data_IF_869029044539
#
_entry.id   IF_869029044539
#
_cell.length_a   1.000
_cell.length_b   1.000
_cell.length_c   1.000
_cell.angle_alpha   90.00
_cell.angle_beta   90.00
_cell.angle_gamma   90.00
#
_symmetry.space_group_name_H-M   'P 1'
#
loop_
_entity.id
_entity.type
_entity.pdbx_description
1 polymer ?
#
# COMPACT_ATOMS: atom_id res chain seq x y z
N UNK A 1 15.55 -5.10 0.85
CA UNK A 1 17.08 -4.79 1.28
C UNK A 1 17.76 -3.70 0.71
N UNK A 2 17.44 -4.04 -1.14
CA UNK A 2 18.73 -3.13 -2.14
C UNK A 2 17.48 -1.69 -2.29
N UNK A 3 16.69 -1.77 -2.62
CA UNK A 3 15.16 -1.31 -3.00
C UNK A 3 15.41 -0.56 -4.70
N UNK A 4 15.92 -1.70 -4.93
CA UNK A 4 16.24 -2.54 -6.61
C UNK A 4 14.73 -2.64 -6.77
N UNK A 5 15.21 -2.58 -8.18
CA UNK A 5 13.60 -3.54 -9.51
C UNK A 5 14.84 -4.08 -10.55
N UNK A 6 14.03 -4.84 -11.47
CA UNK A 6 14.56 -5.35 -12.77
C UNK A 6 14.29 -4.82 -13.90
N UNK A 7 14.35 -3.58 -13.73
CA UNK A 7 14.03 -2.56 -14.64
C UNK A 7 15.07 -2.01 -15.77
N UNK A 8 16.33 -2.09 -14.97
CA UNK A 8 17.83 -1.82 -15.73
C UNK A 8 18.41 -1.09 -14.61
N UNK A 9 18.65 -1.51 -13.56
CA UNK A 9 19.74 -0.96 -11.82
C UNK A 9 20.50 -2.41 -12.07
N UNK A 10 21.99 -1.17 -11.87
CA UNK A 10 22.94 -1.79 -11.77
C UNK A 10 23.68 -2.11 -10.22
N UNK A 11 24.35 -3.20 -10.22
CA UNK A 11 25.05 -3.53 -8.63
C UNK A 11 26.42 -3.50 -8.86
N UNK A 12 27.09 -2.98 -8.00
CA UNK A 12 28.64 -3.43 -7.88
C UNK A 12 28.58 -4.16 -6.67
N UNK A 13 29.71 -5.45 -7.42
CA UNK A 13 30.04 -6.92 -6.29
C UNK A 13 31.35 -6.31 -6.44
N UNK A 14 31.97 -6.17 -5.39
CA UNK A 14 33.48 -6.44 -4.35
C UNK A 14 33.79 -7.55 -3.82
N UNK A 15 34.99 -8.19 -4.22
CA UNK A 15 35.33 -9.46 -3.59
C UNK A 15 36.54 -9.48 -2.75
N UNK A 16 36.17 -10.24 -1.53
CA UNK A 16 37.47 -9.27 -0.67
C UNK A 16 38.44 -10.66 -0.84
N UNK A 17 39.82 -10.39 -0.74
CA UNK A 17 41.01 -10.66 -1.22
C UNK A 17 41.97 -11.15 -0.19
N UNK A 18 41.84 -10.41 1.29
CA UNK A 18 42.62 -10.68 2.08
C UNK A 18 41.59 -11.99 3.00
N UNK A 19 42.27 -13.18 3.53
CA UNK A 19 41.71 -14.06 4.74
C UNK A 19 40.96 -13.53 5.77
N UNK A 20 41.92 -12.12 6.55
CA UNK A 20 40.68 -11.69 7.33
C UNK A 20 39.44 -10.86 6.98
N UNK A 21 39.27 -10.45 5.34
CA UNK A 21 38.46 -9.66 5.31
C UNK A 21 37.67 -10.44 4.81
N UNK A 22 37.73 -12.07 3.96
CA UNK A 22 37.03 -12.91 3.64
C UNK A 22 36.27 -12.99 4.77
N UNK A 23 36.79 -13.60 6.32
CA UNK A 23 36.12 -13.84 7.45
C UNK A 23 35.64 -12.85 8.23
N UNK A 24 35.92 -11.77 7.75
CA UNK A 24 34.53 -10.38 8.33
C UNK A 24 33.63 -10.77 7.66
N UNK A 25 33.71 -10.79 6.35
CA UNK A 25 32.56 -10.74 5.61
C UNK A 25 31.68 -11.70 6.09
N UNK A 26 32.02 -12.97 5.95
CA UNK A 26 31.33 -14.26 6.46
C UNK A 26 30.75 -14.31 7.87
N UNK A 27 31.47 -13.74 8.77
CA UNK A 27 30.62 -13.32 10.00
C UNK A 27 29.88 -12.31 10.39
N UNK A 28 30.08 -11.44 9.65
CA UNK A 28 29.23 -10.21 9.63
C UNK A 28 28.37 -9.84 8.82
N UNK A 29 28.59 -9.81 7.29
CA UNK A 29 27.58 -8.99 6.09
C UNK A 29 27.08 -10.28 5.71
N UNK A 30 26.86 -11.74 6.41
CA UNK A 30 26.13 -12.44 5.63
C UNK A 30 24.44 -11.75 5.68
N UNK A 31 23.92 -13.04 4.72
CA UNK A 31 21.98 -12.06 4.99
C UNK A 31 21.20 -12.43 5.84
N UNK A 32 21.97 -13.79 6.59
CA UNK A 32 21.72 -14.62 7.81
C UNK A 32 21.63 -13.42 9.23
N UNK A 33 23.08 -12.90 9.21
CA UNK A 33 23.08 -12.10 10.14
C UNK A 33 22.20 -10.51 10.28
N UNK A 34 22.12 -9.98 9.23
CA UNK A 34 21.30 -8.86 8.16
C UNK A 34 19.66 -8.84 8.27
N UNK A 35 19.55 -10.00 8.62
CA UNK A 35 17.19 -10.61 8.24
C UNK A 35 17.04 -9.49 8.99
N UNK A 36 17.13 -8.76 9.97
CA UNK A 36 16.48 -7.89 11.01
C UNK A 36 17.51 -6.54 10.94
N UNK A 37 16.59 -5.49 10.77
CA UNK A 37 16.81 -4.26 10.88
C UNK A 37 16.95 -3.56 12.15
N UNK A 38 18.52 -3.48 12.67
CA UNK A 38 18.59 -2.43 13.88
C UNK A 38 17.66 -1.31 14.15
N UNK A 39 17.33 -0.64 12.99
CA UNK A 39 16.59 0.16 13.55
C UNK A 39 15.50 0.67 13.50
N UNK A 40 14.69 -0.74 12.65
CA UNK A 40 12.70 -0.94 13.16
C UNK A 40 12.81 -2.14 14.02
N UNK A 41 13.43 -3.22 14.12
CA UNK A 41 13.65 -4.03 14.49
C UNK A 41 12.56 -4.93 13.45
N UNK A 42 12.60 -4.61 12.20
CA UNK A 42 12.10 -5.05 11.10
C UNK A 42 12.35 -6.22 10.29
N UNK A 43 12.09 -7.23 10.14
CA UNK A 43 12.47 -8.12 8.93
C UNK A 43 13.16 -7.57 7.68
N UNK A 44 14.12 -6.79 7.05
CA UNK A 44 14.26 -6.62 5.86
C UNK A 44 13.99 -7.77 4.83
N UNK A 45 14.18 -8.94 4.82
CA UNK A 45 13.75 -9.82 3.82
C UNK A 45 12.19 -10.49 4.34
N UNK A 46 11.72 -10.86 3.01
CA UNK A 46 10.20 -11.15 3.45
C UNK A 46 9.47 -11.80 2.22
N UNK A 47 8.14 -12.31 2.06
CA UNK A 47 7.85 -12.81 0.94
C UNK A 47 7.35 -11.18 0.05
N UNK A 48 7.42 -11.32 -1.25
CA UNK A 48 6.99 -10.37 -1.93
C UNK A 48 6.39 -10.62 -3.26
N UNK A 49 5.93 -10.02 -3.89
CA UNK A 49 5.15 -9.92 -5.15
C UNK A 49 4.44 -11.48 -5.43
N UNK A 50 4.70 -12.48 -6.13
CA UNK A 50 4.48 -13.36 -6.69
C UNK A 50 4.21 -14.97 -5.61
N UNK A 51 5.23 -15.11 -4.83
CA UNK A 51 5.26 -15.53 -3.51
C UNK A 51 4.56 -15.27 -2.24
N UNK A 52 4.43 -14.10 -2.37
CA UNK A 52 2.72 -13.51 -1.10
C UNK A 52 2.00 -13.64 -1.51
N UNK A 53 1.38 -13.79 -3.18
CA UNK A 53 0.09 -14.24 -3.46
C UNK A 53 -0.28 -15.99 -3.52
N UNK A 54 1.39 -15.85 -4.04
CA UNK A 54 1.06 -17.59 -3.91
C UNK A 54 0.34 -18.53 -2.43
N UNK A 55 1.00 -17.50 -1.70
CA UNK A 55 1.63 -18.07 -0.28
C UNK A 55 -0.15 -17.86 0.21
N UNK A 56 -0.24 -16.51 0.12
CA UNK A 56 -1.94 -15.99 0.53
C UNK A 56 -3.02 -17.18 0.07
N UNK A 57 -2.95 -16.90 -1.33
CA UNK A 57 -3.81 -17.81 -1.94
C UNK A 57 -4.08 -19.39 -1.62
N UNK A 58 -2.77 -19.97 -1.32
CA UNK A 58 -2.95 -21.25 -0.90
C UNK A 58 -3.46 -21.45 0.78
N UNK A 59 -3.01 -20.72 1.72
CA UNK A 59 -3.47 -21.05 3.02
C UNK A 59 -5.15 -20.31 3.00
N UNK A 60 -5.28 -19.48 2.13
CA UNK A 60 -6.40 -18.92 2.32
C UNK A 60 -7.69 -19.28 1.12
N UNK A 61 -7.23 -20.21 0.14
CA UNK A 61 -8.21 -20.55 -0.88
C UNK A 61 -8.45 -21.58 -0.01
N UNK A 62 -10.01 -21.93 -0.32
CA UNK A 62 -10.20 -23.66 -0.38
C UNK A 62 -9.58 -25.02 -0.83
N UNK A 63 -8.41 -24.74 -0.69
CA UNK A 63 -7.32 -25.81 -2.11
C UNK A 63 -7.39 -27.06 -1.29
N UNK A 64 -7.76 -27.71 -1.59
CA UNK A 64 -7.72 -29.63 -1.39
C UNK A 64 -6.59 -30.03 -2.40
N UNK A 65 -4.98 -30.49 -2.20
CA UNK A 65 -4.49 -30.88 -2.90
C UNK A 65 -4.11 -32.22 -3.11
N UNK A 66 -3.87 -32.91 -4.04
CA UNK A 66 -3.93 -34.31 -4.35
C UNK A 66 -2.56 -34.94 -3.84
N UNK A 67 -2.17 -36.07 -3.28
CA UNK A 67 -0.61 -36.83 -3.01
C UNK A 67 0.31 -36.16 -3.95
N UNK A 68 0.22 -36.36 -4.76
CA UNK A 68 1.21 -35.86 -5.91
C UNK A 68 1.32 -34.63 -6.12
N UNK A 69 0.88 -33.82 -6.14
CA UNK A 69 0.79 -32.08 -5.53
C UNK A 69 2.29 -32.09 -4.36
N UNK A 70 1.07 -32.45 -3.11
CA UNK A 70 2.23 -32.55 -2.30
C UNK A 70 3.42 -33.29 -1.92
N UNK A 71 3.57 -34.26 -2.16
CA UNK A 71 4.56 -35.35 -3.01
C UNK A 71 5.61 -34.33 -3.62
N UNK A 72 5.15 -33.69 -4.78
CA UNK A 72 6.09 -32.53 -5.51
C UNK A 72 6.44 -31.50 -4.33
N UNK A 73 5.64 -30.96 -3.79
CA UNK A 73 5.73 -29.37 -2.91
C UNK A 73 6.64 -30.17 -1.82
N UNK A 74 6.63 -31.19 -1.23
CA UNK A 74 7.39 -31.53 -0.11
C UNK A 74 8.76 -32.05 -0.44
N UNK A 75 8.82 -32.35 -2.04
CA UNK A 75 10.10 -32.28 -2.43
C UNK A 75 11.14 -31.20 -2.53
N UNK A 76 10.11 -30.04 -2.92
CA UNK A 76 10.81 -28.22 -3.19
C UNK A 76 11.08 -27.95 -1.84
N UNK A 77 10.43 -28.11 -0.74
CA UNK A 77 10.44 -27.20 0.44
C UNK A 77 10.28 -27.82 1.46
N UNK A 78 10.44 -29.08 1.83
CA UNK A 78 10.23 -30.35 3.15
C UNK A 78 10.20 -31.61 2.85
N UNK A 79 11.11 -32.31 3.38
CA UNK A 79 11.68 -33.34 3.67
C UNK A 79 10.39 -34.57 4.43
N UNK A 80 9.61 -33.43 4.84
CA UNK A 80 8.59 -34.40 5.74
C UNK A 80 6.87 -34.37 5.33
N UNK A 81 6.59 -35.41 4.66
CA UNK A 81 4.85 -35.17 4.48
C UNK A 81 4.19 -35.41 5.63
N UNK A 82 2.96 -34.21 5.83
CA UNK A 82 2.16 -34.27 7.28
C UNK A 82 0.95 -35.08 6.86
N UNK A 83 0.19 -35.51 7.58
CA UNK A 83 -0.82 -36.58 7.28
C UNK A 83 -1.95 -35.95 7.05
N UNK A 84 -2.95 -36.60 5.56
CA UNK A 84 -3.91 -35.59 4.77
C UNK A 84 -5.32 -35.20 6.11
N UNK A 85 -5.40 -34.27 5.81
CA UNK A 85 -6.57 -33.61 6.61
C UNK A 85 -7.93 -34.75 6.11
N UNK A 86 -8.18 -34.56 5.29
CA UNK A 86 -9.38 -35.80 4.53
C UNK A 86 -8.76 -37.36 4.18
N UNK A 87 -9.19 -37.75 4.54
CA UNK A 87 -8.08 -39.38 4.57
C UNK A 87 -10.11 -39.96 3.69
N UNK A 88 -11.09 -39.77 3.42
CA UNK A 88 -11.92 -40.87 3.35
C UNK A 88 -12.47 -39.31 2.19
N UNK A 89 -11.90 -38.90 0.91
CA UNK A 89 -12.53 -38.42 -0.11
C UNK A 89 -12.89 -39.34 -1.46
N UNK A 90 -13.88 -39.02 -2.15
CA UNK A 90 -14.45 -40.41 -3.29
C UNK A 90 -12.83 -40.00 -4.28
N UNK A 91 -11.98 -39.55 -4.13
CA UNK A 91 -11.04 -39.21 -4.96
C UNK A 91 -9.80 -39.56 -4.13
N UNK A 92 -9.71 -40.20 -2.91
CA UNK A 92 -8.16 -40.61 -2.45
C UNK A 92 -8.11 -39.28 -1.24
N UNK A 93 -7.40 -39.60 -0.46
CA UNK A 93 -6.82 -38.88 0.47
C UNK A 93 -6.29 -37.10 0.06
N UNK A 94 -6.51 -36.23 1.02
CA UNK A 94 -6.63 -34.84 0.76
C UNK A 94 -6.07 -33.92 1.47
N UNK A 95 -4.97 -32.96 1.12
CA UNK A 95 -4.19 -31.76 2.27
C UNK A 95 -4.99 -30.67 2.39
N UNK A 96 -4.66 -29.69 2.90
CA UNK A 96 -5.69 -28.47 2.29
C UNK A 96 -3.70 -27.37 2.33
N UNK A 97 -4.12 -26.55 2.00
CA UNK A 97 -2.88 -25.36 1.58
C UNK A 97 -2.54 -25.08 2.84
N UNK A 98 -3.36 -24.77 3.99
CA UNK A 98 -2.64 -24.50 5.69
C UNK A 98 -1.87 -25.50 5.91
N UNK A 99 -1.92 -26.83 5.72
CA UNK A 99 -1.23 -28.04 6.04
C UNK A 99 -0.05 -28.21 5.09
N UNK A 100 -0.10 -27.90 4.17
CA UNK A 100 1.05 -27.78 3.23
C UNK A 100 2.08 -26.47 3.41
N UNK A 101 1.90 -25.05 4.03
CA UNK A 101 2.43 -23.66 4.43
C UNK A 101 3.21 -24.37 6.34
N UNK A 102 2.33 -25.43 6.78
CA UNK A 102 2.66 -25.50 7.77
C UNK A 102 3.70 -26.67 7.68
N UNK A 103 3.97 -27.32 6.70
CA UNK A 103 5.09 -28.29 6.55
C UNK A 103 6.74 -27.64 6.73
N UNK A 104 6.66 -26.50 6.04
CA UNK A 104 7.96 -25.03 6.17
C UNK A 104 8.04 -24.55 7.54
N UNK A 105 7.09 -24.66 8.57
CA UNK A 105 7.37 -23.90 9.79
C UNK A 105 7.74 -24.85 10.98
N UNK A 106 8.64 -24.18 11.92
CA UNK A 106 9.24 -24.80 12.66
C UNK A 106 8.39 -25.54 13.68
N UNK A 107 8.86 -26.67 14.16
CA UNK A 107 7.69 -27.84 14.96
C UNK A 107 6.94 -27.01 16.44
N UNK A 108 8.48 -26.00 16.64
CA UNK A 108 7.83 -25.59 18.10
C UNK A 108 7.65 -24.33 18.36
N UNK A 109 6.97 -23.48 16.95
CA UNK A 109 6.65 -22.35 16.56
C UNK A 109 5.03 -21.80 17.20
N UNK A 110 4.91 -21.12 18.27
CA UNK A 110 3.91 -20.06 18.60
C UNK A 110 3.55 -18.85 18.09
N UNK A 111 2.72 -18.84 17.51
CA UNK A 111 2.45 -17.16 16.93
C UNK A 111 1.09 -16.96 16.93
N UNK A 112 0.73 -15.98 17.50
CA UNK A 112 -0.34 -15.25 17.65
C UNK A 112 -0.74 -13.98 17.40
N UNK A 113 -0.55 -13.39 16.11
CA UNK A 113 -0.72 -12.10 15.52
C UNK A 113 -1.36 -12.31 14.12
N UNK A 114 -2.30 -10.99 13.80
CA UNK A 114 -2.60 -10.66 12.35
C UNK A 114 -3.71 -11.37 11.70
N UNK A 115 -4.33 -12.00 12.80
CA UNK A 115 -5.21 -12.60 12.62
C UNK A 115 -5.48 -14.38 12.44
N UNK A 116 -3.86 -14.74 12.60
CA UNK A 116 -3.65 -16.45 12.49
C UNK A 116 -3.35 -16.65 13.83
N UNK A 117 -3.02 -18.13 13.71
CA UNK A 117 -2.63 -18.52 15.28
C UNK A 117 -2.36 -19.63 14.92
N UNK A 118 -0.85 -19.89 15.09
CA UNK A 118 0.02 -21.19 14.71
C UNK A 118 0.11 -21.75 16.21
N UNK A 119 0.25 -22.52 16.64
CA UNK A 119 0.25 -23.58 17.40
C UNK A 119 1.60 -24.92 17.37
N UNK A 120 2.15 -24.86 17.29
CA UNK A 120 3.36 -26.12 17.34
C UNK A 120 3.90 -26.39 15.65
N UNK A 121 3.95 -25.10 15.30
CA UNK A 121 4.10 -25.45 13.83
C UNK A 121 3.00 -25.81 12.68
N UNK A 122 1.52 -25.29 13.13
CA UNK A 122 0.30 -25.75 12.22
C UNK A 122 -0.37 -24.49 12.44
N UNK A 123 -0.94 -24.25 11.56
CA UNK A 123 -1.53 -22.86 11.44
C UNK A 123 -3.56 -23.58 11.32
N UNK A 124 -3.93 -23.23 12.63
CA UNK A 124 -5.32 -23.45 13.22
C UNK A 124 -6.51 -22.55 12.60
N UNK A 125 -6.16 -21.46 12.73
CA UNK A 125 -7.06 -20.64 12.03
C UNK A 125 -6.20 -19.82 11.24
N UNK A 126 -6.81 -18.57 10.19
CA UNK A 126 -6.63 -17.41 9.47
C UNK A 126 -7.50 -16.47 8.91
N UNK A 127 -7.79 -15.47 9.21
CA UNK A 127 -8.02 -14.20 8.89
C UNK A 127 -7.92 -14.01 7.03
N UNK A 128 -8.69 -13.47 6.44
CA UNK A 128 -8.72 -12.97 5.14
C UNK A 128 -7.60 -12.05 5.27
N UNK A 129 -6.86 -11.58 5.63
CA UNK A 129 -5.79 -10.97 5.82
C UNK A 129 -4.09 -11.62 5.58
N UNK A 130 -2.80 -11.27 4.45
CA UNK A 130 -1.89 -11.71 4.74
C UNK A 130 -0.65 -11.08 5.41
N UNK A 131 -1.19 -10.18 6.09
CA UNK A 131 -0.60 -9.04 6.54
C UNK A 131 0.55 -9.49 7.59
N UNK A 132 0.35 -10.67 7.88
CA UNK A 132 1.22 -11.62 8.95
C UNK A 132 2.63 -12.29 8.07
N UNK A 133 2.71 -12.18 6.90
CA UNK A 133 3.44 -13.14 6.04
C UNK A 133 4.39 -11.85 5.58
N UNK A 134 4.26 -10.46 5.89
CA UNK A 134 4.81 -8.87 5.23
C UNK A 134 5.99 -9.13 6.45
N UNK A 135 6.84 -8.26 6.39
CA UNK A 135 8.52 -7.32 6.95
C UNK A 135 7.65 -6.93 8.36
N UNK A 136 6.47 -6.89 8.69
CA UNK A 136 6.03 -6.60 9.75
C UNK A 136 7.00 -6.78 11.25
N UNK A 137 6.74 -6.09 12.12
CA UNK A 137 7.36 -6.18 13.88
C UNK A 137 6.63 -7.18 13.97
N UNK A 138 5.87 -7.22 13.97
CA UNK A 138 4.70 -8.39 14.51
C UNK A 138 4.54 -9.51 13.54
N UNK A 139 5.02 -9.71 12.31
CA UNK A 139 4.88 -10.53 11.30
C UNK A 139 5.73 -11.63 11.87
N UNK A 140 5.04 -12.85 10.81
CA UNK A 140 5.52 -14.32 11.07
C UNK A 140 7.45 -14.63 10.76
N UNK A 141 7.83 -14.08 9.78
CA UNK A 141 9.46 -13.83 9.86
C UNK A 141 10.17 -13.52 11.08
N UNK A 142 9.35 -12.52 11.84
CA UNK A 142 10.36 -12.04 12.90
C UNK A 142 10.15 -12.82 14.38
N UNK A 143 8.93 -13.98 14.39
CA UNK A 143 8.89 -14.97 15.46
C UNK A 143 9.61 -16.05 14.99
N UNK A 144 9.30 -16.13 13.77
CA UNK A 144 10.59 -17.64 13.32
C UNK A 144 11.82 -17.46 13.56
N UNK A 145 12.17 -15.80 13.45
CA UNK A 145 13.68 -15.49 14.00
C UNK A 145 13.81 -15.48 15.50
N UNK A 146 12.77 -14.79 16.10
CA UNK A 146 13.46 -14.85 17.63
C UNK A 146 13.30 -16.39 18.32
N UNK A 147 12.45 -17.68 17.72
CA UNK A 147 12.52 -18.85 18.35
C UNK A 147 13.44 -19.76 17.71
N UNK A 148 13.52 -20.00 16.73
CA UNK A 148 14.63 -20.80 15.78
C UNK A 148 15.98 -20.13 14.90
N UNK A 149 15.88 -18.53 15.23
CA UNK A 149 16.87 -17.77 15.33
C UNK A 149 17.35 -18.24 13.46
N UNK A 150 18.00 -17.33 12.66
CA UNK A 150 18.29 -16.87 11.32
C UNK A 150 18.61 -17.68 10.16
N UNK A 151 19.14 -18.63 10.13
CA UNK A 151 19.17 -19.73 9.23
C UNK A 151 18.47 -20.43 9.46
N UNK A 152 17.02 -20.59 10.42
CA UNK A 152 15.96 -21.73 9.79
C UNK A 152 14.84 -20.56 9.46
N UNK A 153 15.28 -19.48 9.58
CA UNK A 153 13.92 -18.53 9.04
C UNK A 153 14.46 -18.33 7.30
N UNK A 154 15.61 -18.56 7.40
CA UNK A 154 16.53 -17.86 5.66
C UNK A 154 15.90 -19.66 5.40
N UNK A 155 16.10 -20.88 6.11
CA UNK A 155 15.52 -22.24 5.57
C UNK A 155 13.87 -21.87 5.10
N UNK A 156 13.36 -21.45 6.01
CA UNK A 156 11.97 -21.60 5.92
C UNK A 156 11.59 -20.69 4.32
N UNK A 157 12.26 -19.07 4.57
CA UNK A 157 11.76 -18.38 3.59
C UNK A 157 12.01 -18.98 2.09
N UNK A 158 13.01 -19.52 2.00
CA UNK A 158 13.66 -20.65 0.69
C UNK A 158 12.49 -21.60 0.66
N UNK A 159 12.54 -22.48 1.32
CA UNK A 159 11.41 -23.71 1.22
C UNK A 159 9.97 -22.78 0.64
N UNK A 160 9.51 -21.89 1.34
CA UNK A 160 8.09 -21.19 1.11
C UNK A 160 7.81 -20.51 -0.10
N UNK A 161 9.16 -19.97 -0.70
CA UNK A 161 9.24 -19.57 -2.30
C UNK A 161 9.17 -20.43 -3.34
N UNK A 162 10.29 -21.47 -2.75
CA UNK A 162 9.99 -22.42 -4.00
C UNK A 162 8.71 -23.12 -4.11
N UNK A 163 8.11 -23.37 -2.65
CA UNK A 163 6.50 -24.14 -2.90
C UNK A 163 5.92 -22.89 -3.44
N UNK A 164 5.95 -22.21 -3.20
CA UNK A 164 4.18 -21.27 -3.27
C UNK A 164 4.75 -21.04 -4.93
N UNK A 165 5.91 -20.57 -5.38
CA UNK A 165 6.15 -20.16 -6.91
C UNK A 165 5.48 -21.44 -7.74
N UNK A 166 6.11 -22.83 -7.63
CA UNK A 166 5.40 -23.83 -8.21
C UNK A 166 4.38 -24.04 -8.01
N UNK A 167 3.60 -24.11 -6.64
CA UNK A 167 2.50 -24.03 -6.81
C UNK A 167 1.63 -23.05 -8.11
N UNK A 168 1.55 -21.56 -7.69
CA UNK A 168 1.26 -20.82 -8.63
C UNK A 168 1.39 -20.91 -10.05
N UNK A 169 2.89 -21.48 -10.34
CA UNK A 169 2.86 -21.65 -11.89
C UNK A 169 2.05 -22.98 -12.41
N UNK A 170 1.52 -24.18 -11.48
CA UNK A 170 0.31 -24.65 -11.80
C UNK A 170 -1.07 -24.53 -11.90
N UNK A 171 -0.92 -23.65 -10.57
CA UNK A 171 -2.21 -22.76 -10.75
C UNK A 171 -2.76 -21.70 -11.99
N UNK A 172 -1.99 -20.99 -12.46
CA UNK A 172 -1.70 -20.07 -13.30
C UNK A 172 -2.18 -18.87 -12.35
N UNK A 173 -2.07 -17.87 -12.98
CA UNK A 173 -2.61 -16.65 -12.26
C UNK A 173 -2.24 -15.22 -13.38
N UNK A 174 -3.23 -14.25 -13.56
CA UNK A 174 -3.13 -13.41 -14.45
C UNK A 174 -4.39 -12.56 -14.39
N UNK A 175 -4.26 -11.39 -14.58
CA UNK A 175 -5.11 -9.60 -15.02
C UNK A 175 -5.38 -9.67 -16.02
N UNK A 176 -6.78 -9.41 -16.31
CA UNK A 176 -6.90 -8.67 -17.42
C UNK A 176 -8.00 -7.79 -17.19
N UNK A 177 -8.34 -7.14 -18.52
CA UNK A 177 -8.87 -5.53 -18.38
C UNK A 177 -10.22 -5.94 -17.94
N UNK A 178 -11.03 -7.35 -17.73
CA UNK A 178 -12.12 -7.49 -16.88
C UNK A 178 -11.82 -6.98 -15.55
N UNK A 179 -10.65 -7.51 -15.16
CA UNK A 179 -10.56 -7.32 -13.37
C UNK A 179 -10.60 -6.21 -13.17
N UNK A 180 -10.71 -4.91 -13.73
CA UNK A 180 -10.96 -3.48 -13.69
C UNK A 180 -12.00 -3.08 -13.71
N UNK A 181 -12.95 -3.79 -14.23
CA UNK A 181 -14.45 -3.84 -14.53
C UNK A 181 -15.14 -4.59 -13.35
N UNK A 182 -14.82 -3.81 -12.27
CA UNK A 182 -15.33 -4.34 -10.70
C UNK A 182 -16.83 -5.00 -10.97
N UNK A 183 -17.63 -3.95 -11.67
CA UNK A 183 -19.51 -4.66 -11.70
C UNK A 183 -19.46 -5.16 -12.97
N UNK A 184 -20.30 -6.06 -13.12
CA UNK A 184 -21.19 -6.25 -14.65
C UNK A 184 -21.88 -5.54 -15.05
N UNK A 185 -22.04 -4.83 -16.11
CA UNK A 185 -23.03 -3.93 -16.53
C UNK A 185 -24.57 -3.87 -16.44
N UNK A 186 -24.71 -4.88 -15.67
CA UNK A 186 -26.11 -4.99 -15.23
C UNK A 186 -26.31 -3.77 -14.28
N UNK A 187 -25.58 -3.90 -12.68
CA UNK A 187 -25.02 -3.01 -11.95
C UNK A 187 -24.06 -2.58 -11.70
N UNK A 188 -23.28 -2.06 -13.03
CA UNK A 188 -22.47 -0.82 -13.38
C UNK A 188 -23.32 0.31 -12.82
N UNK A 189 -24.07 0.34 -13.65
CA UNK A 189 -24.93 1.44 -13.23
C UNK A 189 -25.38 2.30 -12.09
N UNK A 190 -25.39 0.86 -11.41
CA UNK A 190 -26.22 1.20 -10.00
C UNK A 190 -24.52 1.99 -9.16
N UNK A 191 -23.64 0.64 -9.61
CA UNK A 191 -22.64 1.36 -8.23
C UNK A 191 -22.08 2.81 -9.09
N UNK A 192 -21.84 3.22 -10.43
CA UNK A 192 -21.76 4.83 -10.17
C UNK A 192 -22.89 5.43 -9.69
N UNK A 193 -24.09 5.32 -9.72
CA UNK A 193 -25.10 6.30 -9.41
C UNK A 193 -24.70 6.16 -7.82
N UNK A 194 -24.24 5.21 -6.99
CA UNK A 194 -24.19 5.08 -5.48
C UNK A 194 -22.60 5.65 -5.24
N UNK A 195 -22.00 5.32 -6.13
CA UNK A 195 -19.99 6.46 -5.74
C UNK A 195 -20.55 8.14 -6.41
N UNK A 196 -21.25 8.26 -7.23
CA UNK A 196 -21.41 10.09 -7.12
C UNK A 196 -22.45 10.27 -6.21
N UNK A 197 -23.76 9.18 -5.67
CA UNK A 197 -24.22 10.07 -4.61
C UNK A 197 -23.49 10.29 -3.36
N UNK A 198 -22.53 9.15 -2.87
CA UNK A 198 -21.60 8.88 -1.83
C UNK A 198 -20.59 10.44 -2.16
N UNK A 199 -19.98 10.90 -3.03
CA UNK A 199 -19.18 11.59 -3.64
C UNK A 199 -19.42 12.94 -3.15
N UNK A 200 -21.18 13.21 -3.77
CA UNK A 200 -22.32 14.47 -3.62
C UNK A 200 -22.60 14.52 -1.81
N UNK A 201 -22.12 13.60 -1.17
CA UNK A 201 -22.45 13.77 -0.20
C UNK A 201 -21.10 14.05 0.56
N UNK A 202 -19.79 12.91 0.71
CA UNK A 202 -18.81 13.75 0.81
C UNK A 202 -18.86 15.60 0.92
N UNK A 203 -18.66 16.13 -0.33
CA UNK A 203 -18.84 17.41 -0.65
C UNK A 203 -19.84 17.80 0.12
N UNK A 204 -20.69 17.82 0.42
CA UNK A 204 -21.43 18.60 1.04
C UNK A 204 -21.36 18.63 2.06
N UNK A 205 -20.61 17.36 3.40
CA UNK A 205 -20.33 17.57 4.53
C UNK A 205 -19.16 18.14 5.03
N UNK A 206 -18.10 18.34 4.03
CA UNK A 206 -16.74 19.43 3.85
C UNK A 206 -16.80 20.77 3.77
N UNK A 207 -18.12 20.71 2.61
CA UNK A 207 -18.60 22.53 2.69
C UNK A 207 -19.21 22.61 3.51
N UNK A 208 -20.28 22.18 4.54
CA UNK A 208 -20.59 22.27 5.59
C UNK A 208 -19.62 22.59 6.94
N UNK A 209 -18.60 21.58 7.28
CA UNK A 209 -17.63 21.71 8.34
C UNK A 209 -16.70 23.10 7.80
N UNK A 210 -16.66 23.48 6.80
CA UNK A 210 -16.35 24.91 5.99
C UNK A 210 -16.67 25.71 6.19
N UNK A 211 -18.27 25.86 6.05
CA UNK A 211 -18.99 26.86 6.68
C UNK A 211 -19.07 27.01 8.42
N UNK A 212 -19.38 25.84 8.79
CA UNK A 212 -19.56 26.28 10.49
C UNK A 212 -17.66 26.83 11.09
N UNK A 213 -17.28 26.43 10.32
CA UNK A 213 -15.45 27.17 10.88
C UNK A 213 -15.17 28.31 10.35
N UNK A 214 -16.06 28.87 9.83
CA UNK A 214 -16.03 30.58 8.65
C UNK A 214 -16.17 31.09 9.90
N UNK A 215 -15.21 32.26 10.23
CA UNK A 215 -15.59 33.29 11.45
C UNK A 215 -16.44 34.33 10.49
N UNK A 216 -16.66 34.40 9.79
CA UNK A 216 -17.29 35.82 8.83
C UNK A 216 -18.65 35.52 8.97
N UNK A 217 -19.47 33.98 8.85
CA UNK A 217 -20.37 33.48 8.73
C UNK A 217 -20.94 33.91 9.85
N UNK A 218 -22.10 34.87 10.01
CA UNK A 218 -23.08 34.97 11.39
C UNK A 218 -24.12 33.72 11.92
N UNK A 219 -23.55 33.58 13.35
CA UNK A 219 -24.39 31.70 13.53
C UNK A 219 -26.18 31.66 12.84
N UNK A 220 -26.85 32.60 13.13
CA UNK A 220 -28.14 32.57 12.35
C UNK A 220 -28.18 31.87 11.03
N UNK A 221 -27.33 32.45 10.28
CA UNK A 221 -27.84 31.65 8.68
C UNK A 221 -27.05 30.60 8.40
N UNK A 222 -26.79 29.69 9.59
CA UNK A 222 -25.66 28.72 9.21
C UNK A 222 -26.89 27.00 8.82
N UNK A 223 -27.95 27.35 9.18
CA UNK A 223 -29.35 26.07 8.46
C UNK A 223 -29.36 26.49 7.14
N UNK A 224 -29.46 27.70 6.20
CA UNK A 224 -30.00 28.08 4.75
C UNK A 224 -29.15 27.10 3.84
N UNK A 225 -29.40 26.46 2.77
CA UNK A 225 -29.12 26.27 1.55
C UNK A 225 -28.92 27.40 1.03
N UNK A 226 -27.85 27.95 1.25
CA UNK A 226 -27.39 29.36 0.50
C UNK A 226 -27.01 28.93 -0.85
N UNK A 227 -27.89 29.20 -1.69
CA UNK A 227 -27.45 29.52 -3.59
C UNK A 227 -27.37 30.96 -3.24
N UNK A 228 -25.91 31.57 -2.52
CA UNK A 228 -25.79 32.63 -3.06
C UNK A 228 -25.78 33.49 -4.05
N UNK A 229 -26.31 34.07 -4.87
CA UNK A 229 -25.89 35.21 -5.77
C UNK A 229 -25.15 36.82 -5.49
N UNK A 230 -24.69 36.44 -3.96
CA UNK A 230 -24.38 38.14 -3.31
C UNK A 230 -23.18 38.31 -3.68
N UNK A 231 -23.03 39.48 -4.28
CA UNK A 231 -21.61 39.59 -4.68
C UNK A 231 -20.63 40.66 -3.67
N UNK A 232 -20.97 40.52 -2.45
CA UNK A 232 -20.45 41.26 -1.49
C UNK A 232 -19.58 40.91 -0.26
N UNK A 233 -18.40 40.05 -1.19
CA UNK A 233 -17.73 39.36 -0.72
C UNK A 233 -16.01 40.10 -0.69
N UNK A 234 -15.81 40.90 0.17
CA UNK A 234 -14.54 42.27 -0.28
C UNK A 234 -13.76 41.47 0.87
N UNK A 235 -12.65 41.30 0.65
CA UNK A 235 -10.93 41.05 1.36
C UNK A 235 -11.43 40.41 2.33
N UNK A 236 -11.22 39.00 2.10
CA UNK A 236 -10.81 37.77 2.87
C UNK A 236 -9.19 37.56 2.83
N UNK A 237 -8.10 37.52 3.90
CA UNK A 237 -6.96 37.07 3.88
C UNK A 237 -6.37 35.84 3.27
N UNK A 238 -5.86 36.06 2.38
CA UNK A 238 -5.39 34.51 1.95
C UNK A 238 -5.05 33.26 2.75
N UNK A 239 -4.57 33.91 3.96
CA UNK A 239 -3.84 32.78 4.90
C UNK A 239 -5.09 31.86 5.43
N UNK A 240 -6.41 32.88 5.82
CA UNK A 240 -7.35 32.11 6.36
C UNK A 240 -8.49 31.43 5.13
N UNK A 241 -8.19 31.78 4.22
CA UNK A 241 -8.76 31.38 3.31
C UNK A 241 -8.10 29.72 2.34
N UNK A 242 -6.83 29.71 2.35
CA UNK A 242 -5.98 28.67 2.60
C UNK A 242 -5.99 27.77 3.56
N UNK A 243 -6.13 28.01 4.85
CA UNK A 243 -6.47 27.50 6.33
C UNK A 243 -7.94 26.70 5.97
N UNK A 244 -9.47 27.36 5.49
CA UNK A 244 -10.45 27.24 5.63
C UNK A 244 -10.32 25.94 4.23
N UNK A 245 -9.39 26.26 3.42
CA UNK A 245 -9.42 25.40 2.22
C UNK A 245 -8.90 23.98 2.59
N UNK A 246 -8.04 23.88 3.67
CA UNK A 246 -7.34 22.86 3.99
C UNK A 246 -8.20 21.54 5.01
N UNK A 247 -9.06 22.78 5.75
CA UNK A 247 -9.87 21.61 6.53
C UNK A 247 -10.86 21.22 5.70
N UNK A 248 -11.44 21.76 4.60
CA UNK A 248 -12.31 20.74 3.89
C UNK A 248 -11.72 19.71 2.90
N UNK A 249 -10.45 19.92 2.65
CA UNK A 249 -10.06 19.10 1.72
C UNK A 249 -9.53 17.67 2.91
N UNK A 250 -9.22 18.19 4.02
CA UNK A 250 -8.34 17.04 4.57
C UNK A 250 -10.34 16.03 5.30
N UNK A 251 -10.97 17.13 5.50
CA UNK A 251 -12.55 16.58 5.67
C UNK A 251 -13.30 15.42 4.62
N UNK A 252 -12.84 15.76 3.53
CA UNK A 252 -13.58 15.32 2.15
C UNK A 252 -12.48 13.69 2.25
N UNK A 253 -10.94 14.12 2.31
CA UNK A 253 -10.30 12.69 1.84
C UNK A 253 -10.71 11.90 3.54
N UNK A 254 -10.96 12.37 4.61
CA UNK A 254 -11.30 11.24 5.66
C UNK A 254 -12.98 10.37 4.54
N UNK A 255 -13.53 11.05 4.64
CA UNK A 255 -14.89 10.33 4.19
C UNK A 255 -14.45 9.43 3.11
N UNK A 256 -14.20 10.27 1.76
CA UNK A 256 -13.77 9.77 0.31
C UNK A 256 -13.25 7.97 0.55
N UNK A 257 -12.39 8.10 0.91
CA UNK A 257 -11.50 6.37 1.09
C UNK A 257 -12.48 5.46 1.54
N UNK A 258 -13.62 5.72 2.48
CA UNK A 258 -13.87 4.38 3.68
C UNK A 258 -15.26 4.50 2.69
N UNK A 259 -15.73 5.66 2.19
CA UNK A 259 -17.10 5.24 1.90
C UNK A 259 -17.18 5.01 0.12
N UNK A 260 -16.52 5.13 -0.56
CA UNK A 260 -16.38 4.60 -2.31
C UNK A 260 -15.62 3.22 -2.05
N UNK A 261 -14.26 2.99 -1.07
CA UNK A 261 -14.23 1.63 -0.88
C UNK A 261 -15.21 0.59 -0.28
N UNK A 262 -15.97 0.81 0.06
CA UNK A 262 -16.97 0.37 0.40
C UNK A 262 -18.36 0.13 -0.50
N UNK A 263 -18.66 0.85 -1.89
CA UNK A 263 -19.26 0.37 -2.27
C UNK A 263 -19.04 -0.12 -3.40
N UNK A 264 -17.54 0.01 -3.87
CA UNK A 264 -16.63 -0.79 -4.46
C UNK A 264 -16.60 -1.92 -4.05
N UNK A 265 -16.25 -2.72 -2.69
CA UNK A 265 -16.18 -3.88 -1.80
C UNK A 265 -17.42 -4.27 -2.25
N UNK A 266 -18.85 -3.99 -1.85
CA UNK A 266 -19.90 -4.50 -2.23
C UNK A 266 -20.44 -5.11 -3.37
N UNK A 267 -19.70 -4.64 -4.86
CA UNK A 267 -19.82 -4.78 -6.38
C UNK A 267 -19.24 -5.69 -6.90
N UNK A 268 -18.19 -5.54 -5.90
CA UNK A 268 -16.76 -6.43 -6.65
C UNK A 268 -17.46 -8.26 -6.79
N UNK A 269 -16.81 -8.62 -7.55
CA UNK A 269 -16.77 -10.18 -8.06
C UNK A 269 -15.64 -10.74 -6.64
N UNK A 270 -15.93 -11.69 -6.25
CA UNK A 270 -14.62 -12.11 -4.89
C UNK A 270 -13.81 -12.46 -5.74
N UNK A 271 -14.13 -13.19 -7.13
CA UNK A 271 -13.06 -13.75 -7.60
C UNK A 271 -12.26 -12.95 -8.52
N UNK A 272 -12.34 -11.73 -7.86
CA UNK A 272 -11.25 -11.03 -8.90
C UNK A 272 -9.76 -10.86 -8.59
N UNK A 273 -9.15 -11.17 -9.57
CA UNK A 273 -7.87 -11.18 -9.54
C UNK A 273 -7.49 -10.11 -9.23
N UNK A 274 -7.88 -8.94 -9.60
CA UNK A 274 -6.82 -7.84 -8.88
C UNK A 274 -7.84 -7.25 -7.44
N UNK A 275 -8.23 -7.90 -6.75
CA UNK A 275 -8.85 -7.74 -5.77
C UNK A 275 -7.89 -8.67 -4.24
N UNK A 276 -7.73 -9.95 -5.47
CA UNK A 276 -6.61 -11.11 -4.70
C UNK A 276 -5.78 -10.74 -4.47
N UNK A 277 -4.53 -9.87 -5.21
CA UNK A 277 -3.33 -8.83 -5.26
C UNK A 277 -3.70 -7.93 -4.18
N UNK A 278 -4.65 -7.34 -4.07
CA UNK A 278 -4.51 -6.32 -3.02
C UNK A 278 -5.14 -7.25 -1.43
N UNK A 279 -5.88 -7.94 -1.63
CA UNK A 279 -5.86 -9.27 -0.26
C UNK A 279 -4.96 -9.64 0.16
N UNK A 280 -3.66 -9.93 -1.05
CA UNK A 280 -2.58 -10.74 -0.68
C UNK A 280 -1.34 -9.79 -0.47
N UNK A 281 -1.68 -8.30 -0.66
CA UNK A 281 -0.58 -8.03 -0.28
C UNK A 281 0.63 -7.61 -0.95
N UNK A 282 0.15 -8.40 -2.21
CA UNK A 282 1.28 -8.42 -3.07
C UNK A 282 2.01 -7.37 -3.64
N UNK A 283 0.74 -6.53 -4.44
CA UNK A 283 0.85 -5.43 -5.26
C UNK A 283 -0.58 -4.84 -5.30
N UNK A 284 -0.07 -3.55 -5.20
CA UNK A 284 -1.70 -2.39 -5.02
C UNK A 284 -2.30 -2.00 -3.66
N UNK A 285 -3.15 -1.16 -3.60
CA UNK A 285 -3.69 -0.83 -2.47
C UNK A 285 -5.01 -0.74 -2.82
N UNK A 286 -6.21 -0.78 -1.88
CA UNK A 286 -7.43 -0.35 -2.16
C UNK A 286 -7.60 0.76 -2.50
N UNK A 287 -6.82 1.77 -2.48
CA UNK A 287 -7.07 3.14 -2.93
C UNK A 287 -6.57 3.18 -4.18
N UNK A 288 -5.63 2.15 -4.53
CA UNK A 288 -5.51 2.11 -6.20
C UNK A 288 -6.60 1.85 -6.97
N UNK A 289 -7.17 0.28 -6.14
CA UNK A 289 -8.39 -0.18 -6.96
C UNK A 289 -9.58 0.68 -6.92
N UNK A 290 -9.74 1.52 -5.98
CA UNK A 290 -10.59 2.67 -6.09
C UNK A 290 -10.44 3.61 -7.47
N UNK A 291 -9.22 4.11 -7.38
CA UNK A 291 -8.70 5.20 -8.34
C UNK A 291 -9.15 4.15 -10.04
N UNK A 292 -8.66 2.93 -9.79
CA UNK A 292 -8.73 2.81 -11.42
C UNK A 292 -10.28 2.61 -11.61
N UNK A 293 -10.92 2.03 -11.06
CA UNK A 293 -12.22 1.70 -11.13
C UNK A 293 -13.49 2.41 -10.07
N UNK A 294 -13.75 3.16 -9.54
CA UNK A 294 -14.58 3.70 -8.40
C UNK A 294 -14.89 5.34 -9.76
N UNK A 295 -13.35 5.96 -9.00
CA UNK A 295 -12.92 7.53 -9.16
C UNK A 295 -12.14 7.67 -8.43
N UNK A 296 -10.90 8.77 -9.57
CA UNK A 296 -9.92 9.27 -9.02
C UNK A 296 -9.96 10.17 -7.62
N UNK A 297 -11.01 10.64 -7.44
CA UNK A 297 -11.21 11.85 -6.22
C UNK A 297 -10.06 13.18 -6.51
N UNK A 298 -9.92 13.52 -5.27
CA UNK A 298 -9.38 15.02 -5.15
C UNK A 298 -7.64 14.89 -5.50
N UNK A 299 -7.36 15.78 -6.16
CA UNK A 299 -5.89 15.52 -6.45
C UNK A 299 -5.59 17.22 -6.20
N UNK A 300 -4.34 17.00 -5.10
CA UNK A 300 -3.57 18.52 -4.79
C UNK A 300 -2.30 18.22 -5.63
N UNK A 301 -2.14 19.86 -5.75
CA UNK A 301 -0.71 20.35 -6.13
C UNK A 301 0.04 20.50 -4.84
N UNK A 302 1.38 19.83 -5.33
CA UNK A 302 2.27 19.83 -4.75
C UNK A 302 2.11 19.48 -2.59
N UNK A 303 1.01 18.32 -3.02
CA UNK A 303 0.67 17.74 -1.73
C UNK A 303 -0.23 18.45 -0.75
N UNK A 304 -0.72 19.75 -0.93
CA UNK A 304 -0.92 20.89 0.13
C UNK A 304 -2.10 21.77 -0.45
N UNK A 305 -2.18 21.86 -2.13
CA UNK A 305 -2.45 23.02 -2.36
C UNK A 305 -3.62 22.35 -3.32
N UNK A 306 -4.78 23.39 -3.58
CA UNK A 306 -5.86 23.12 -4.70
C UNK A 306 -4.97 23.99 -5.66
N UNK A 307 -4.82 22.88 -7.20
CA UNK A 307 -5.12 24.35 -7.85
C UNK A 307 -5.41 25.62 -8.18
N UNK A 308 -4.37 26.36 -8.64
CA UNK A 308 -5.03 27.84 -8.91
C UNK A 308 -5.80 28.28 -9.55
N UNK A 309 -6.09 28.02 -10.30
CA UNK A 309 -6.60 27.84 -12.16
C UNK A 309 -8.04 27.54 -11.89
N UNK A 310 -9.06 28.57 -12.61
CA UNK A 310 -10.44 28.41 -12.52
C UNK A 310 -9.85 28.18 -14.73
N UNK A 311 -10.31 26.97 -15.40
CA UNK A 311 -10.39 26.34 -16.34
C UNK A 311 -10.98 27.18 -17.07
N UNK A 312 -11.77 28.14 -16.38
CA UNK A 312 -12.49 28.86 -16.96
C UNK A 312 -11.91 30.11 -18.39
N UNK A 313 -10.96 30.69 -17.72
CA UNK A 313 -10.24 31.78 -18.83
C UNK A 313 -9.49 30.91 -19.94
N UNK A 314 -9.49 31.96 -21.37
CA UNK A 314 -8.62 31.17 -22.37
C UNK A 314 -7.25 31.33 -21.72
N UNK A 315 -6.22 30.45 -22.55
CA UNK A 315 -4.88 30.43 -21.82
C UNK A 315 -4.72 31.33 -22.87
N UNK A 316 -4.68 32.72 -22.81
CA UNK A 316 -3.63 33.69 -23.47
C UNK A 316 -2.32 34.12 -23.23
N UNK A 317 -1.65 33.47 -23.59
CA UNK A 317 -0.14 34.24 -23.49
C UNK A 317 -0.50 36.14 -23.68
N UNK A 318 0.35 36.13 -22.56
CA UNK A 318 1.19 37.47 -22.38
C UNK A 318 0.96 38.68 -21.34
N UNK A 319 2.39 38.87 -20.58
CA UNK A 319 2.44 39.48 -19.65
C UNK A 319 1.75 39.67 -18.75
N UNK A 320 1.00 38.94 -18.33
CA UNK A 320 -0.09 39.69 -16.50
C UNK A 320 -0.11 38.37 -15.91
N UNK A 321 0.68 38.77 -15.04
CA UNK A 321 0.90 38.27 -13.77
C UNK A 321 -0.88 37.70 -13.44
N UNK A 322 -0.76 36.38 -13.25
CA UNK A 322 -2.29 35.99 -13.03
C UNK A 322 -2.91 36.63 -12.19
N UNK A 323 -3.80 37.61 -11.78
CA UNK A 323 -4.61 37.87 -10.66
C UNK A 323 -5.55 37.24 -10.18
N UNK A 324 -5.16 36.34 -9.32
CA UNK A 324 -6.17 35.41 -8.27
C UNK A 324 -7.40 36.40 -8.47
N UNK A 325 -8.63 36.08 -9.10
CA UNK A 325 -9.81 36.70 -8.54
C UNK A 325 -10.20 35.42 -8.11
N UNK A 326 -10.17 35.53 -6.34
CA UNK A 326 -10.56 34.50 -5.54
C UNK A 326 -12.36 34.72 -5.75
N UNK A 327 -12.69 34.57 -6.55
CA UNK A 327 -14.75 34.89 -5.98
C UNK A 327 -15.01 33.44 -4.95
N UNK A 328 -14.81 33.96 -3.97
CA UNK A 328 -15.25 33.31 -2.35
C UNK A 328 -16.53 32.86 -3.10
N UNK A 329 -16.70 31.16 -3.09
CA UNK A 329 -17.78 30.24 -2.75
C UNK A 329 -17.66 29.45 -2.41
N UNK A 330 -18.30 28.39 -0.95
CA UNK A 330 -17.91 27.42 -0.99
C UNK A 330 -17.96 26.39 -2.05
N UNK A 331 -17.18 25.00 -2.01
CA UNK A 331 -17.08 24.69 -3.24
C UNK A 331 -16.06 24.98 -3.80
N UNK A 332 -15.54 25.92 -4.19
CA UNK A 332 -13.87 26.03 -4.98
C UNK A 332 -12.71 24.85 -4.96
N UNK A 333 -12.94 24.27 -3.91
CA UNK A 333 -11.98 22.65 -4.32
C UNK A 333 -12.04 22.15 -4.98
N UNK A 334 -13.34 21.69 -4.91
CA UNK A 334 -14.62 20.77 -6.03
C UNK A 334 -14.23 20.91 -7.07
N UNK A 335 -14.51 22.25 -7.69
CA UNK A 335 -14.33 22.92 -9.02
C UNK A 335 -12.86 22.69 -9.79
N UNK A 336 -12.10 22.43 -9.47
CA UNK A 336 -9.89 22.80 -9.68
C UNK A 336 -9.83 21.38 -9.30
N UNK A 337 -9.53 20.89 -8.37
CA UNK A 337 -9.06 19.47 -8.07
C UNK A 337 -10.21 17.81 -7.64
N UNK A 338 -11.29 18.16 -8.24
CA UNK A 338 -12.07 16.84 -7.36
C UNK A 338 -12.03 16.19 -9.34
N UNK A 339 -11.64 14.97 -9.28
CA UNK A 339 -12.05 14.05 -10.71
C UNK A 339 -13.28 12.94 -10.08
N UNK A 340 -14.54 13.30 -11.02
CA UNK A 340 -15.09 11.90 -10.69
C UNK A 340 -15.36 10.76 -11.40
N UNK A 341 -14.18 10.80 -12.46
CA UNK A 341 -14.48 9.41 -13.17
C UNK A 341 -13.39 9.10 -12.69
N UNK A 342 -13.51 7.53 -12.92
CA UNK A 342 -12.21 6.79 -13.00
C UNK A 342 -11.13 6.40 -14.20
N UNK A 343 -10.13 5.14 -14.21
CA UNK A 343 -9.31 5.47 -15.06
C UNK A 343 -9.43 4.99 -15.98
N UNK A 344 -10.36 3.78 -15.82
CA UNK A 344 -11.40 2.65 -16.85
C UNK A 344 -12.29 3.43 -17.32
N UNK A 345 -13.16 4.27 -16.55
CA UNK A 345 -14.42 5.07 -17.56
C UNK A 345 -13.70 6.34 -18.66
N UNK A 346 -12.28 6.36 -18.41
CA UNK A 346 -11.66 7.43 -18.84
C UNK A 346 -12.16 9.23 -18.26
N UNK A 347 -10.77 10.12 -18.41
CA UNK A 347 -10.98 11.04 -18.11
C UNK A 347 -11.56 12.63 -19.09
N UNK A 348 -12.34 13.39 -19.15
CA UNK A 348 -12.64 13.94 -19.55
C UNK A 348 -11.55 14.97 -19.52
N UNK A 349 -11.30 16.09 -20.83
CA UNK A 349 -9.51 16.67 -20.96
C UNK A 349 -9.63 17.70 -19.89
N UNK A 350 -10.78 18.24 -18.96
CA UNK A 350 -10.21 19.14 -17.64
C UNK A 350 -9.63 18.17 -16.82
N UNK A 351 -10.20 17.11 -16.74
CA UNK A 351 -9.78 16.33 -15.81
C UNK A 351 -8.12 15.41 -15.76
N UNK A 352 -8.25 15.56 -17.04
CA UNK A 352 -7.24 15.31 -17.17
C UNK A 352 -5.55 16.13 -17.15
N UNK A 353 -6.13 17.23 -17.13
CA UNK A 353 -5.18 18.18 -17.42
C UNK A 353 -5.05 18.41 -16.00
N UNK A 354 -6.35 18.42 -14.99
CA UNK A 354 -6.11 18.97 -13.50
C UNK A 354 -5.18 17.49 -13.08
N UNK A 355 -5.34 16.19 -13.56
CA UNK A 355 -4.59 15.49 -12.91
C UNK A 355 -3.31 15.56 -13.77
N UNK A 356 -2.76 15.81 -14.96
CA UNK A 356 -1.40 15.56 -15.75
C UNK A 356 -0.39 17.09 -14.88
N UNK A 357 -1.15 17.77 -14.40
CA UNK A 357 -0.80 19.11 -13.29
C UNK A 357 -0.62 18.86 -11.86
N UNK A 358 -1.36 17.95 -11.25
CA UNK A 358 -1.21 17.78 -10.22
C UNK A 358 -0.05 16.45 -10.07
N UNK A 359 -0.02 15.59 -10.79
CA UNK A 359 0.92 14.57 -10.87
C UNK A 359 2.32 15.10 -11.20
N UNK A 360 2.36 16.39 -12.20
CA UNK A 360 3.84 16.44 -12.18
C UNK A 360 4.80 17.36 -11.26
N UNK A 361 3.74 18.26 -10.84
CA UNK A 361 3.85 18.72 -9.18
C UNK A 361 4.40 17.74 -8.36
N UNK A 362 3.95 16.59 -7.50
CA UNK A 362 4.32 15.55 -6.98
C UNK A 362 5.93 14.86 -7.40
N UNK A 363 5.58 14.86 -8.88
CA UNK A 363 6.98 14.46 -8.68
C UNK A 363 8.21 15.23 -8.38
N UNK A 364 9.06 14.35 -7.45
CA UNK A 364 9.82 15.79 -6.78
C UNK A 364 10.35 16.23 -8.04
N UNK A 365 11.12 17.49 -8.01
CA UNK A 365 11.61 17.93 -8.83
C UNK A 365 13.22 17.43 -9.21
N UNK A 366 12.80 15.86 -9.98
CA UNK A 366 14.18 15.12 -9.88
C UNK A 366 15.45 16.27 -10.43
N UNK A 367 16.06 16.81 -9.41
CA UNK A 367 17.36 17.79 -9.20
C UNK A 367 17.70 19.04 -8.54
N UNK A 368 16.26 19.19 -7.63
CA UNK A 368 16.40 20.69 -6.66
C UNK A 368 16.84 20.27 -5.55
N UNK A 369 16.62 19.12 -4.93
CA UNK A 369 16.86 18.27 -3.76
C UNK A 369 18.33 17.27 -3.45
N UNK A 370 19.58 17.99 -3.44
CA UNK A 370 20.73 17.47 -3.45
C UNK A 370 20.63 16.08 -2.93
N UNK A 371 20.71 15.27 -3.37
CA UNK A 371 20.24 13.65 -2.74
C UNK A 371 21.34 13.55 -1.82
N UNK A 372 20.64 13.30 -0.76
CA UNK A 372 22.00 12.36 0.35
C UNK A 372 22.62 13.45 1.26
N UNK A 373 22.21 15.04 1.09
CA UNK A 373 23.38 15.73 2.11
C UNK A 373 22.89 15.29 3.46
N UNK A 374 22.04 15.39 3.94
CA UNK A 374 21.36 15.84 5.15
C UNK A 374 22.27 13.70 5.96
N UNK A 375 21.96 13.06 4.85
CA UNK A 375 22.14 11.58 5.02
C UNK A 375 24.24 11.78 5.42
N UNK A 376 24.74 12.32 4.19
CA UNK A 376 26.12 12.25 4.67
C UNK A 376 26.78 13.13 5.49
N UNK A 377 25.84 14.74 6.17
CA UNK A 377 26.47 15.16 6.96
C UNK A 377 26.24 14.42 8.39
N UNK A 378 25.22 13.93 8.50
CA UNK A 378 25.00 13.26 9.71
C UNK A 378 25.96 11.67 9.96
N UNK A 379 26.44 10.72 8.55
CA UNK A 379 27.13 9.61 8.50
C UNK A 379 28.47 11.05 9.34
N UNK A 380 28.93 11.88 8.67
CA UNK A 380 30.43 12.27 9.05
C UNK A 380 30.02 13.32 10.49
N UNK A 381 29.22 13.18 11.35
CA UNK A 381 29.23 13.80 12.25
C UNK A 381 29.17 12.34 14.06
N UNK A 382 28.37 11.59 13.03
CA UNK A 382 28.64 10.36 14.11
C UNK A 382 29.47 9.03 13.79
N UNK A 383 30.26 9.18 12.71
CA UNK A 383 30.93 8.13 12.11
C UNK A 383 32.05 7.91 13.61
N UNK A 384 32.52 8.59 14.43
CA UNK A 384 33.77 8.29 15.59
C UNK A 384 32.53 8.01 16.61
N UNK A 385 31.26 7.86 16.72
CA UNK A 385 30.31 6.61 18.33
C UNK A 385 30.63 5.53 17.91
N UNK A 386 31.55 5.00 19.14
CA UNK A 386 31.43 3.22 19.37
C UNK A 386 31.21 3.33 20.43
N UNK A 387 30.71 1.88 20.80
CA UNK A 387 30.47 1.24 21.88
C UNK A 387 31.62 0.73 23.00
N UNK A 388 32.19 1.18 24.07
CA UNK A 388 33.35 0.99 24.43
C UNK A 388 33.03 -0.73 25.14
N UNK A 389 34.21 -1.45 25.53
CA UNK A 389 34.17 -2.72 26.39
C UNK A 389 33.09 -2.32 28.05
N UNK A 390 32.95 -1.18 27.92
CA UNK A 390 32.35 -0.74 29.22
C UNK A 390 31.08 -0.68 29.32
N UNK A 391 30.50 -0.70 28.21
CA UNK A 391 28.80 -0.67 27.88
C UNK A 391 28.97 1.46 27.87
N UNK A 392 29.76 1.98 27.98
CA UNK A 392 29.77 3.43 27.58
C UNK A 392 29.89 3.91 25.89
N UNK A 393 29.23 4.56 25.74
CA UNK A 393 29.31 5.46 24.24
C UNK A 393 30.15 6.16 24.16
N UNK A 394 30.80 6.40 23.50
CA UNK A 394 32.38 7.56 23.65
C UNK A 394 32.91 7.80 21.73
N UNK A 395 33.38 8.74 21.77
CA UNK A 395 33.27 9.52 20.48
C UNK A 395 35.25 9.86 20.54
N UNK A 396 35.84 9.72 19.39
CA UNK A 396 37.18 9.49 18.96
C UNK A 396 38.01 10.47 20.18
N UNK A 397 37.20 11.51 20.73
CA UNK A 397 37.81 12.32 21.62
C UNK A 397 37.49 12.53 23.27
#
# INVERSE_FOLDING_TARGET
PYNADFDGDCFSVFVPQSLPSIVECHELMTVEQQLINPQCGQPIVSLTQDTLLGAHLLVQGDVFLTRDYVGTLALLGSSKVAIPAIYKSPQGPRWTGKQVFGMTLPPTLKYQGGGVDIVDGEILDSDDGSKWLNSSVTGLVKAIYTEAGPAVTLSHLDAIQSMANWWLSQRGFSVGLSDFMVAPDSTRKTMLKEIGDQLDMAITYASREQLISDPFIPRSKRNLNVKSNDTTFTKRSAAKVKALQSLGVAKFQSLFSRRIEYVIMRHIRPDNSLLAMVRAGSKGSMGKLVQQAGCLGLHLHKGDEVLPCRLGRPFTTEGQSLKFSVQDLPGHWEATGLIRRSLVDGLRPKEFYVQAMCSRSSTPSYGLELPNKIFKSLMLFMRDMYLAYDGTVRNSR
#
